data_IF_668669152557
#
_entry.id   IF_668669152557
#
_cell.length_a   1.000
_cell.length_b   1.000
_cell.length_c   1.000
_cell.angle_alpha   90.00
_cell.angle_beta   90.00
_cell.angle_gamma   90.00
#
_symmetry.space_group_name_H-M   'P 1'
#
loop_
_entity.id
_entity.type
_entity.pdbx_description
1 polymer ?
#
# COMPACT_ATOMS: atom_id res chain seq x y z
N UNK A 1 -17.32 -5.88 2.79
CA UNK A 1 -16.64 -5.65 1.54
C UNK A 1 -15.04 -6.46 2.02
N UNK A 2 -14.83 -7.33 0.96
CA UNK A 2 -13.31 -8.39 1.42
C UNK A 2 -12.36 -7.70 0.35
N UNK A 3 -11.07 -7.55 0.72
CA UNK A 3 -9.88 -7.63 0.55
C UNK A 3 -9.32 -8.72 0.32
N UNK A 4 -9.23 -9.64 -0.62
CA UNK A 4 -9.26 -11.02 -1.38
C UNK A 4 -7.89 -11.32 -1.88
N UNK A 5 -7.46 -9.96 -2.71
CA UNK A 5 -6.15 -9.65 -3.71
C UNK A 5 -5.16 -8.55 -2.56
N UNK A 6 -4.88 -8.69 -1.77
CA UNK A 6 -4.08 -7.76 -0.85
C UNK A 6 -2.81 -8.87 -0.31
N UNK A 7 -1.43 -8.80 -0.41
CA UNK A 7 -0.47 -9.30 0.08
C UNK A 7 0.41 -8.90 0.61
N UNK A 8 1.60 -8.99 1.32
CA UNK A 8 2.65 -8.31 2.32
C UNK A 8 3.30 -8.43 1.79
N UNK A 9 3.87 -9.30 0.21
CA UNK A 9 4.92 -9.35 -0.38
C UNK A 9 4.82 -10.37 -1.40
N UNK A 10 5.79 -10.74 -2.27
CA UNK A 10 5.79 -12.36 -2.74
C UNK A 10 6.04 -13.72 -2.16
N UNK A 11 6.84 -13.08 -0.76
CA UNK A 11 7.04 -14.13 0.09
C UNK A 11 5.71 -14.86 0.66
N UNK A 12 4.40 -13.94 0.47
CA UNK A 12 3.13 -14.13 1.78
C UNK A 12 2.89 -15.88 1.13
N UNK A 13 2.53 -16.43 2.16
CA UNK A 13 1.90 -17.64 1.48
C UNK A 13 0.41 -17.83 1.14
N UNK A 14 -0.03 -17.05 1.39
CA UNK A 14 -1.38 -16.54 0.47
C UNK A 14 -1.08 -16.06 -0.96
N UNK A 15 -0.32 -14.97 -1.20
CA UNK A 15 -0.03 -15.06 -2.74
C UNK A 15 0.90 -16.30 -3.52
N UNK A 16 1.73 -17.33 -2.37
CA UNK A 16 2.52 -18.05 -3.00
C UNK A 16 1.09 -19.73 -3.95
N UNK A 17 0.11 -19.63 -3.03
CA UNK A 17 -0.78 -20.63 -3.07
C UNK A 17 -2.50 -19.89 -3.65
N UNK A 18 -2.14 -18.65 -4.20
CA UNK A 18 -3.85 -17.85 -4.73
C UNK A 18 -3.48 -18.45 -5.85
N UNK A 19 -2.70 -18.81 -6.89
CA UNK A 19 -2.51 -19.26 -8.52
C UNK A 19 -2.68 -17.40 -8.97
N UNK A 20 -2.29 -16.65 -8.34
CA UNK A 20 -2.32 -15.30 -9.42
C UNK A 20 -1.20 -14.75 -10.09
N UNK A 21 -1.15 -13.90 -10.63
CA UNK A 21 0.27 -13.45 -11.42
C UNK A 21 0.11 -12.02 -10.84
N UNK A 22 1.35 -11.56 -10.35
CA UNK A 22 1.72 -10.20 -10.09
C UNK A 22 2.49 -9.62 -11.54
N UNK A 23 2.23 -8.30 -11.33
CA UNK A 23 3.15 -7.52 -13.01
C UNK A 23 4.52 -7.39 -12.86
N UNK A 24 5.42 -7.89 -14.09
CA UNK A 24 6.65 -7.33 -13.78
C UNK A 24 7.06 -5.64 -13.53
N UNK A 25 7.90 -5.50 -12.56
CA UNK A 25 8.23 -4.26 -12.63
C UNK A 25 9.81 -4.09 -13.33
N UNK A 26 9.80 -2.78 -13.69
CA UNK A 26 10.81 -2.03 -14.39
C UNK A 26 11.40 -0.98 -13.94
N UNK A 27 12.67 -0.23 -14.36
CA UNK A 27 13.09 0.72 -14.28
C UNK A 27 13.65 1.17 -15.76
N UNK A 28 13.98 2.11 -15.81
CA UNK A 28 14.14 2.75 -16.93
C UNK A 28 16.24 2.47 -16.86
N UNK A 29 16.66 2.50 -17.66
CA UNK A 29 18.34 2.75 -17.61
C UNK A 29 18.85 3.76 -18.37
N UNK A 30 19.15 4.70 -18.33
CA UNK A 30 19.33 5.70 -18.93
C UNK A 30 20.93 5.61 -19.84
N UNK A 31 21.62 4.48 -19.62
CA UNK A 31 22.70 4.65 -19.97
C UNK A 31 23.14 3.15 -21.60
N UNK A 32 21.94 2.85 -20.99
CA UNK A 32 21.38 1.54 -22.41
C UNK A 32 20.14 2.33 -22.75
N UNK A 33 19.56 3.10 -22.60
CA UNK A 33 18.31 3.08 -23.30
C UNK A 33 17.13 2.15 -23.22
N UNK A 34 16.72 1.32 -22.42
CA UNK A 34 16.26 0.26 -21.79
C UNK A 34 15.37 0.03 -20.87
N UNK A 35 14.30 -0.64 -20.79
CA UNK A 35 13.75 -1.01 -19.51
C UNK A 35 14.39 -2.27 -19.24
N UNK A 36 14.37 -2.43 -17.95
CA UNK A 36 15.23 -3.21 -17.53
C UNK A 36 14.23 -3.94 -16.71
N UNK A 37 14.37 -4.94 -16.19
CA UNK A 37 13.24 -5.99 -15.52
C UNK A 37 13.35 -6.15 -13.87
N UNK A 38 13.13 -5.36 -13.19
CA UNK A 38 13.44 -4.99 -12.12
C UNK A 38 12.80 -6.83 -11.17
N UNK A 39 13.67 -7.71 -10.73
CA UNK A 39 13.50 -8.96 -9.79
C UNK A 39 12.48 -8.60 -8.79
N UNK A 40 10.93 -9.32 -8.50
CA UNK A 40 10.51 -8.83 -7.45
C UNK A 40 11.32 -9.62 -6.58
N UNK A 41 11.78 -8.99 -5.14
CA UNK A 41 12.22 -9.27 -4.26
C UNK A 41 10.96 -9.82 -3.57
N UNK A 42 11.79 -11.36 -2.71
CA UNK A 42 11.55 -12.18 -1.79
C UNK A 42 11.95 -11.89 -0.31
N UNK A 43 11.92 -10.63 -0.11
CA UNK A 43 12.78 -10.13 1.11
C UNK A 43 11.76 -9.54 1.94
N UNK A 44 11.53 -10.02 3.24
CA UNK A 44 10.20 -9.36 4.46
C UNK A 44 10.85 -8.51 4.67
N UNK A 45 11.70 -7.36 4.88
CA UNK A 45 12.27 -6.52 5.42
C UNK A 45 11.18 -5.13 5.08
N UNK A 46 10.45 -5.16 3.85
CA UNK A 46 10.05 -3.71 3.43
C UNK A 46 8.63 -3.43 3.46
N UNK A 47 7.71 -4.71 3.92
CA UNK A 47 6.59 -4.84 3.88
C UNK A 47 5.67 -3.86 4.57
N UNK A 48 6.43 -3.33 5.80
CA UNK A 48 5.90 -2.54 6.37
C UNK A 48 6.20 -0.75 5.86
N UNK A 49 7.27 -0.76 5.06
CA UNK A 49 7.15 0.50 4.85
C UNK A 49 6.69 0.38 3.51
N UNK A 50 6.51 -0.50 2.25
CA UNK A 50 6.08 -0.42 0.83
C UNK A 50 6.11 -1.79 0.21
N UNK A 51 5.95 -3.12 0.95
CA UNK A 51 6.37 -4.00 -0.08
C UNK A 51 4.78 -4.83 -0.42
N UNK A 52 3.27 -4.13 -0.27
CA UNK A 52 2.19 -4.49 -0.07
C UNK A 52 1.98 -4.65 -1.71
N UNK A 53 1.36 -5.86 -1.96
CA UNK A 53 1.00 -6.10 -3.35
C UNK A 53 -0.44 -5.79 -3.46
N UNK A 54 -1.33 -5.19 -4.05
CA UNK A 54 -2.57 -5.12 -4.58
C UNK A 54 -3.06 -5.34 -5.91
N UNK A 55 -4.58 -5.90 -6.11
CA UNK A 55 -4.80 -5.37 -7.23
C UNK A 55 -5.59 -3.56 -6.96
N UNK A 56 -6.10 -3.02 -8.28
CA UNK A 56 -6.82 -1.73 -8.66
C UNK A 56 -8.09 -1.50 -8.17
N UNK A 57 -8.86 -2.96 -7.88
CA UNK A 57 -9.82 -3.21 -6.71
C UNK A 57 -9.83 -3.38 -5.62
N UNK A 58 -8.63 -3.82 -5.40
CA UNK A 58 -8.61 -3.84 -4.14
C UNK A 58 -7.99 -2.71 -3.04
N UNK A 59 -7.59 -2.29 -3.95
CA UNK A 59 -6.77 -0.68 -3.03
C UNK A 59 -7.92 0.41 -3.51
N UNK A 60 -8.82 0.07 -4.11
CA UNK A 60 -9.57 1.18 -4.32
C UNK A 60 -10.92 1.18 -3.38
N UNK A 61 -11.31 -0.40 -2.38
CA UNK A 61 -12.57 -0.49 -1.95
C UNK A 61 -11.55 -0.50 -0.23
N UNK A 62 -10.07 -0.49 -0.27
CA UNK A 62 -9.60 -0.09 0.81
C UNK A 62 -9.48 1.28 1.22
N UNK A 63 -9.44 2.10 -0.19
CA UNK A 63 -9.28 3.90 0.08
C UNK A 63 -10.66 4.26 0.38
N UNK A 64 -11.75 3.85 0.15
CA UNK A 64 -13.37 3.96 0.02
C UNK A 64 -13.76 3.86 1.34
N UNK A 65 -12.60 2.65 2.15
CA UNK A 65 -12.91 2.20 3.66
C UNK A 65 -12.37 3.15 4.38
N UNK A 66 -11.00 3.96 4.14
CA UNK A 66 -10.86 5.19 4.52
C UNK A 66 -11.38 6.31 4.67
N UNK A 67 -11.99 6.73 3.74
CA UNK A 67 -12.56 8.15 2.90
C UNK A 67 -13.87 7.71 3.86
N UNK A 68 -14.44 6.55 4.10
CA UNK A 68 -16.09 6.66 4.77
C UNK A 68 -15.76 6.23 6.18
N UNK A 69 -14.45 6.10 6.54
CA UNK A 69 -14.60 5.81 8.74
C UNK A 69 -15.44 4.30 8.59
N UNK A 70 -15.24 3.21 7.19
CA UNK A 70 -15.94 2.34 7.49
C UNK A 70 -14.90 1.18 8.71
N UNK A 71 -15.43 -0.10 9.20
CA UNK A 71 -14.71 -0.96 9.56
C UNK A 71 -13.67 -1.78 8.62
N UNK A 72 -13.04 -2.09 9.63
CA UNK A 72 -12.66 -2.66 10.50
C UNK A 72 -11.92 -1.54 11.63
N UNK A 73 -11.41 -0.51 11.23
CA UNK A 73 -11.27 0.81 11.96
C UNK A 73 -12.26 1.13 12.92
N UNK A 74 -12.18 1.52 14.31
CA UNK A 74 -13.51 2.34 14.68
C UNK A 74 -12.95 4.30 14.07
N UNK A 75 -14.07 4.75 14.42
CA UNK A 75 -13.88 6.16 13.84
C UNK A 75 -12.95 7.14 14.51
N UNK A 76 -12.94 6.44 15.55
CA UNK A 76 -11.68 7.65 17.05
C UNK A 76 -9.97 6.83 16.34
N UNK A 77 -10.33 5.43 15.60
CA UNK A 77 -8.78 5.18 14.80
C UNK A 77 -8.52 5.53 13.91
N UNK A 78 -9.40 6.17 13.01
CA UNK A 78 -9.54 6.92 12.00
C UNK A 78 -9.22 8.25 12.03
N UNK A 79 -10.09 8.94 12.99
CA UNK A 79 -9.42 9.99 13.57
C UNK A 79 -7.82 10.14 13.53
N UNK A 80 -7.16 9.36 14.82
CA UNK A 80 -5.57 9.08 14.98
C UNK A 80 -4.81 8.72 14.07
N UNK A 81 -5.56 7.64 12.60
CA UNK A 81 -4.38 8.01 11.47
C UNK A 81 -4.44 8.95 10.63
N UNK A 82 -5.20 10.03 10.61
CA UNK A 82 -5.14 11.07 9.74
C UNK A 82 -4.86 12.39 10.57
N UNK A 83 -4.40 12.22 12.31
CA UNK A 83 -4.40 13.86 12.64
C UNK A 83 -2.52 13.83 12.70
N UNK A 84 -2.21 15.23 11.69
CA UNK A 84 -0.77 14.88 11.67
C UNK A 84 -0.19 15.61 12.80
N UNK A 85 0.88 14.69 13.12
CA UNK A 85 2.25 14.76 14.48
C UNK A 85 3.34 15.74 14.43
N UNK A 86 3.57 15.81 12.91
CA UNK A 86 4.50 16.87 12.48
C UNK A 86 4.09 18.14 13.07
N UNK A 87 5.07 18.95 13.70
CA UNK A 87 5.23 20.20 14.90
C UNK A 87 4.44 21.65 13.97
N UNK A 88 3.47 21.40 12.94
CA UNK A 88 2.71 22.34 12.31
C UNK A 88 1.40 22.42 11.91
N UNK A 89 0.85 21.60 12.71
CA UNK A 89 -0.43 21.26 13.47
C UNK A 89 -1.06 22.48 14.14
N UNK A 90 -0.57 23.74 14.25
CA UNK A 90 -1.53 24.85 15.44
C UNK A 90 -0.91 26.41 14.48
N UNK A 91 -0.91 26.69 13.47
CA UNK A 91 -1.28 28.39 12.71
C UNK A 91 -1.96 28.09 12.29
N UNK A 92 -3.26 28.60 12.86
CA UNK A 92 -4.54 29.06 12.19
C UNK A 92 -5.94 29.20 13.29
N UNK A 93 -5.38 30.19 14.53
CA UNK A 93 -6.72 30.61 15.11
C UNK A 93 -6.06 31.75 15.70
N UNK A 94 -7.25 32.84 14.90
CA UNK A 94 -7.18 34.50 15.16
C UNK A 94 -6.50 35.32 13.87
N UNK A 95 -7.38 35.77 13.01
CA UNK A 95 -7.28 37.06 12.79
C UNK A 95 -8.60 37.24 13.17
#
# INVERSE_FOLDING_TARGET
>A
MSLSHIFLGAHDPKYKSSGLRVADGYYYKNSTDEFIKQPLDDQSADEGAGAIISSVLDYAKYLRIMMTEAGPLSKDGHSELRTPRSSNAAQNHHL
#
